data_IF_814458180073
#
_entry.id   IF_814458180073
#
_cell.length_a   1.000
_cell.length_b   1.000
_cell.length_c   1.000
_cell.angle_alpha   90.00
_cell.angle_beta   90.00
_cell.angle_gamma   90.00
#
_symmetry.space_group_name_H-M   'P 1'
#
loop_
_entity.id
_entity.type
_entity.pdbx_description
1 polymer ?
#
# COMPACT_ATOMS: atom_id res chain seq x y z
N UNK A 1 1.62 50.15 -19.13
CA UNK A 1 0.92 49.51 -18.19
C UNK A 1 1.23 48.62 -16.75
N UNK A 2 2.51 49.15 -16.33
CA UNK A 2 2.86 48.29 -15.61
C UNK A 2 1.80 47.73 -14.21
N UNK A 3 1.18 46.34 -14.41
CA UNK A 3 0.76 46.07 -12.94
C UNK A 3 1.95 45.90 -11.62
N UNK A 4 0.95 46.65 -11.07
CA UNK A 4 1.93 46.95 -9.94
C UNK A 4 2.57 45.55 -9.50
N UNK A 5 3.35 45.44 -8.63
CA UNK A 5 4.50 43.95 -7.76
C UNK A 5 2.40 43.78 -6.84
N UNK A 6 2.31 44.77 -5.87
CA UNK A 6 1.22 43.99 -5.46
C UNK A 6 -0.17 43.03 -6.11
N UNK A 7 -0.10 43.50 -6.81
CA UNK A 7 -1.28 42.50 -7.81
C UNK A 7 -0.76 41.54 -8.02
N UNK A 8 0.46 41.32 -8.43
CA UNK A 8 1.01 39.43 -8.77
C UNK A 8 0.87 39.02 -7.25
N UNK A 9 2.01 39.28 -6.05
CA UNK A 9 1.54 38.96 -4.83
C UNK A 9 0.23 38.16 -4.38
N UNK A 10 -0.77 39.43 -4.47
CA UNK A 10 -2.30 38.68 -4.15
C UNK A 10 -2.78 37.56 -5.09
N UNK A 11 -2.63 37.44 -6.18
CA UNK A 11 -3.01 37.12 -7.48
C UNK A 11 -2.43 35.30 -6.80
N UNK A 12 -0.98 35.61 -6.16
CA UNK A 12 -0.23 33.94 -6.34
C UNK A 12 -0.94 33.72 -4.95
N UNK A 13 -1.26 34.35 -4.14
CA UNK A 13 -1.72 34.21 -2.37
C UNK A 13 -3.75 33.24 -2.80
N UNK A 14 -4.34 33.67 -3.46
CA UNK A 14 -5.62 33.17 -4.03
C UNK A 14 -5.15 32.10 -4.57
N UNK A 15 -4.20 31.27 -5.31
CA UNK A 15 -4.02 30.32 -6.02
C UNK A 15 -3.58 29.30 -5.29
N UNK A 16 -3.03 29.77 -4.30
CA UNK A 16 -2.50 28.87 -2.77
C UNK A 16 -3.32 28.30 -2.12
N UNK A 17 -4.26 29.42 -1.57
CA UNK A 17 -5.08 29.13 -0.82
C UNK A 17 -6.00 28.16 -1.54
N UNK A 18 -6.54 28.65 -3.10
CA UNK A 18 -7.75 27.47 -3.15
C UNK A 18 -6.75 26.06 -3.67
N UNK A 19 -5.99 25.68 -4.22
CA UNK A 19 -5.32 24.54 -4.23
C UNK A 19 -5.00 23.61 -2.70
N UNK A 20 -5.25 24.66 -1.39
CA UNK A 20 -4.36 24.34 -0.18
C UNK A 20 -6.43 23.54 0.27
N UNK A 21 -7.17 24.47 0.08
CA UNK A 21 -8.17 24.23 0.17
C UNK A 21 -8.89 22.77 -0.51
N UNK A 22 -8.60 22.29 -1.75
CA UNK A 22 -8.98 21.62 -2.47
C UNK A 22 -8.06 20.13 -1.86
N UNK A 23 -7.09 20.59 -1.71
CA UNK A 23 -6.20 19.15 -1.24
C UNK A 23 -6.72 18.71 0.42
N UNK A 24 -6.90 19.86 1.13
CA UNK A 24 -7.55 19.49 2.31
C UNK A 24 -9.34 18.99 2.33
N UNK A 25 -10.09 19.16 1.48
CA UNK A 25 -11.18 18.24 0.97
C UNK A 25 -11.22 17.29 0.71
N UNK A 26 -10.11 17.11 0.10
CA UNK A 26 -9.73 15.63 -0.91
C UNK A 26 -8.93 14.62 0.19
N UNK A 27 -7.91 15.20 1.08
CA UNK A 27 -7.67 14.71 2.65
C UNK A 27 -8.73 14.23 3.85
N UNK A 28 -9.57 15.31 3.85
CA UNK A 28 -11.27 15.20 4.90
C UNK A 28 -11.84 13.85 4.25
N UNK A 29 -12.11 13.37 2.61
CA UNK A 29 -12.83 12.66 1.97
C UNK A 29 -12.26 11.46 2.40
N UNK A 30 -10.76 11.09 2.25
CA UNK A 30 -10.36 9.89 2.49
C UNK A 30 -9.95 9.35 4.04
N UNK A 31 -10.13 10.65 4.85
CA UNK A 31 -10.00 10.54 6.22
C UNK A 31 -11.34 10.00 6.66
N UNK A 32 -12.38 10.21 5.97
CA UNK A 32 -13.52 10.00 6.72
C UNK A 32 -13.55 8.28 6.89
N UNK A 33 -12.75 7.39 5.80
CA UNK A 33 -12.46 5.34 5.30
C UNK A 33 -11.95 5.30 6.73
N UNK A 34 -11.22 5.83 7.59
CA UNK A 34 -10.44 5.34 8.38
C UNK A 34 -11.04 4.54 10.05
N UNK A 35 -12.95 4.83 9.78
CA UNK A 35 -13.24 4.33 10.63
C UNK A 35 -14.03 3.14 9.86
N UNK A 36 -13.33 2.41 9.19
CA UNK A 36 -13.27 0.88 9.03
C UNK A 36 -13.02 0.07 10.32
N UNK A 37 -13.75 -1.07 10.21
CA UNK A 37 -13.37 -1.99 11.10
C UNK A 37 -13.40 -3.36 11.02
N UNK A 38 -13.38 -3.84 9.55
CA UNK A 38 -13.72 -4.78 9.10
C UNK A 38 -12.01 -5.37 8.05
N UNK A 39 -10.99 -5.96 9.32
CA UNK A 39 -9.74 -5.95 8.98
C UNK A 39 -9.50 -7.49 8.10
N UNK A 40 -9.29 -7.39 6.77
CA UNK A 40 -8.85 -8.60 6.62
C UNK A 40 -7.46 -9.16 6.64
N UNK A 41 -7.30 -10.75 6.32
CA UNK A 41 -5.92 -11.34 6.87
C UNK A 41 -5.02 -10.49 6.98
N UNK A 42 -4.27 -9.79 6.00
CA UNK A 42 -3.06 -9.30 6.39
C UNK A 42 -2.95 -8.33 6.84
N UNK A 43 -4.27 -7.52 7.08
CA UNK A 43 -4.54 -6.40 8.10
C UNK A 43 -4.21 -7.19 9.81
N UNK A 44 -5.11 -8.17 9.89
CA UNK A 44 -5.16 -8.42 11.38
C UNK A 44 -3.72 -9.07 11.89
N UNK A 45 -2.84 -9.72 10.36
CA UNK A 45 -1.45 -10.00 10.84
C UNK A 45 -0.71 -9.14 11.40
N UNK A 46 -0.90 -7.84 10.68
CA UNK A 46 -0.25 -6.67 11.23
C UNK A 46 -0.44 -6.16 12.56
N UNK A 47 -2.23 -5.79 12.80
CA UNK A 47 -2.56 -5.86 13.88
C UNK A 47 -1.77 -6.87 14.88
N UNK A 48 -1.81 -8.13 15.04
CA UNK A 48 -0.95 -9.05 15.73
C UNK A 48 -0.09 -8.68 16.00
N UNK A 49 1.11 -8.19 14.96
CA UNK A 49 2.65 -8.25 15.18
C UNK A 49 2.93 -6.59 15.75
N UNK A 50 1.65 -5.71 16.02
CA UNK A 50 1.78 -4.38 16.91
C UNK A 50 1.62 -4.67 18.07
N UNK A 51 1.02 -5.38 18.64
CA UNK A 51 0.70 -6.40 20.06
C UNK A 51 1.91 -7.01 20.21
N UNK A 52 2.88 -7.55 19.82
CA UNK A 52 4.13 -7.93 20.34
C UNK A 52 5.16 -7.45 20.62
N UNK A 53 6.12 -7.45 21.41
CA UNK A 53 7.53 -7.11 21.96
C UNK A 53 8.30 -6.50 20.46
N UNK A 54 8.64 -6.03 20.21
CA UNK A 54 9.84 -5.61 19.38
C UNK A 54 10.91 -6.54 19.00
N UNK A 55 11.49 -7.33 19.93
CA UNK A 55 11.94 -8.51 19.14
C UNK A 55 10.82 -9.86 18.44
N UNK A 56 9.65 -10.45 19.45
CA UNK A 56 9.49 -11.11 18.77
C UNK A 56 8.67 -11.00 17.00
N UNK A 57 8.39 -9.44 17.11
CA UNK A 57 7.98 -8.68 16.03
C UNK A 57 8.84 -8.77 15.11
N UNK A 58 10.08 -8.60 14.96
CA UNK A 58 11.46 -9.01 14.09
C UNK A 58 11.32 -10.71 14.20
N UNK A 59 11.43 -11.42 15.21
CA UNK A 59 11.50 -12.24 14.36
C UNK A 59 10.30 -13.17 13.81
N UNK A 60 8.93 -12.94 13.91
CA UNK A 60 7.61 -12.58 13.27
C UNK A 60 8.10 -12.48 11.85
N UNK A 61 8.59 -11.35 11.48
CA UNK A 61 8.70 -10.67 10.01
C UNK A 61 9.81 -11.19 9.51
N UNK A 62 11.17 -12.08 10.33
CA UNK A 62 12.19 -12.82 9.48
C UNK A 62 11.55 -14.22 8.93
N UNK A 63 10.44 -14.77 9.84
CA UNK A 63 9.78 -15.92 9.26
C UNK A 63 8.67 -15.19 8.29
N UNK A 64 8.14 -13.86 8.03
CA UNK A 64 7.39 -13.71 7.17
C UNK A 64 8.17 -13.14 6.21
N UNK A 65 7.53 -12.58 3.95
CA UNK A 65 7.69 -12.21 3.50
C UNK A 65 7.92 -10.65 3.33
N UNK A 66 7.83 -10.15 4.08
CA UNK A 66 7.89 -8.38 4.08
C UNK A 66 8.65 -8.39 5.09
N UNK A 67 9.68 -6.69 4.80
CA UNK A 67 10.42 -6.11 5.67
C UNK A 67 9.91 -5.53 7.11
N UNK A 68 10.40 -5.25 8.26
CA UNK A 68 9.91 -4.94 9.46
C UNK A 68 9.47 -3.55 9.56
N UNK A 69 10.24 -2.16 8.92
CA UNK A 69 9.44 -1.21 9.31
C UNK A 69 8.54 -0.80 9.52
N UNK A 70 7.33 -1.20 8.56
CA UNK A 70 6.18 -0.73 8.86
C UNK A 70 5.60 -1.21 9.78
N UNK A 71 5.52 -2.23 10.27
CA UNK A 71 4.94 -3.21 11.78
C UNK A 71 5.39 -2.74 12.94
N UNK A 72 7.05 -2.01 12.86
CA UNK A 72 7.62 -1.11 14.09
C UNK A 72 6.92 0.21 13.99
N UNK A 73 6.43 1.00 12.46
CA UNK A 73 5.82 2.21 12.92
C UNK A 73 4.45 2.07 13.30
N UNK A 74 3.33 0.99 13.11
CA UNK A 74 2.39 0.66 13.68
C UNK A 74 2.42 0.26 15.06
N UNK A 75 3.41 -0.25 15.77
CA UNK A 75 3.59 -0.30 16.66
C UNK A 75 3.71 1.05 17.79
N UNK A 76 4.65 1.51 16.66
CA UNK A 76 4.90 2.54 17.29
C UNK A 76 3.28 3.57 17.87
N UNK A 77 2.64 4.03 16.96
CA UNK A 77 1.02 4.80 17.10
C UNK A 77 0.43 4.11 17.71
N UNK A 78 0.38 2.36 17.87
CA UNK A 78 -0.30 2.08 19.02
C UNK A 78 0.02 2.62 20.29
N UNK A 79 1.17 2.31 20.41
CA UNK A 79 2.06 2.56 22.10
C UNK A 79 2.04 4.23 22.24
N UNK A 80 1.48 4.73 21.03
CA UNK A 80 0.80 6.44 21.35
C UNK A 80 -0.37 7.04 21.58
N UNK A 81 -1.04 6.37 20.40
CA UNK A 81 -2.31 6.51 20.75
C UNK A 81 -3.25 4.94 20.93
N UNK A 82 -2.63 4.59 21.51
CA UNK A 82 -3.62 3.05 22.06
C UNK A 82 -3.66 1.95 20.42
N UNK A 83 -4.43 0.82 21.14
CA UNK A 83 -4.42 0.06 20.31
C UNK A 83 -5.81 -0.05 19.78
N UNK A 84 -6.96 0.84 18.64
CA UNK A 84 -8.16 0.78 18.50
C UNK A 84 -8.33 0.71 16.56
N UNK A 85 -9.34 0.33 16.03
CA UNK A 85 -9.27 0.42 14.62
C UNK A 85 -8.46 1.82 14.15
N UNK A 86 -9.26 2.67 14.25
CA UNK A 86 -8.84 4.05 13.74
C UNK A 86 -7.14 4.17 13.66
N UNK A 87 -6.40 3.69 14.93
CA UNK A 87 -5.13 4.02 15.41
C UNK A 87 -4.56 3.80 14.13
N UNK A 88 -4.93 1.60 13.74
CA UNK A 88 -4.66 1.23 12.88
C UNK A 88 -4.36 1.83 11.27
N UNK A 89 -5.28 2.51 10.96
CA UNK A 89 -5.77 3.01 9.81
C UNK A 89 -4.91 4.32 9.82
N UNK A 90 -4.61 5.22 10.96
CA UNK A 90 -4.15 5.96 10.81
C UNK A 90 -2.95 5.92 10.91
N UNK A 91 -1.99 5.21 11.24
CA UNK A 91 -1.05 4.50 10.83
C UNK A 91 -0.39 4.74 9.29
N UNK A 92 -1.29 4.24 8.73
CA UNK A 92 -1.15 3.76 7.36
C UNK A 92 -1.88 4.84 6.28
N UNK A 93 -2.56 6.34 7.31
CA UNK A 93 -2.78 7.06 6.56
C UNK A 93 -2.28 8.66 6.35
N UNK A 94 -1.41 8.22 7.51
CA UNK A 94 -0.31 9.89 7.97
C UNK A 94 0.82 9.66 6.81
N UNK A 95 1.28 8.81 5.85
CA UNK A 95 1.98 8.68 4.90
C UNK A 95 0.96 9.43 3.19
N UNK A 96 -0.20 9.10 2.98
CA UNK A 96 -0.74 9.90 2.20
C UNK A 96 -0.80 11.26 2.32
N UNK A 97 -0.69 11.95 3.93
CA UNK A 97 -0.92 13.16 3.89
C UNK A 97 0.55 13.99 4.01
N UNK A 98 1.21 13.15 4.38
CA UNK A 98 2.99 13.70 3.73
C UNK A 98 3.07 13.39 2.20
N UNK A 99 2.62 12.58 1.62
CA UNK A 99 2.66 13.29 0.14
C UNK A 99 1.89 14.66 -0.32
N UNK A 100 1.00 14.96 -0.04
CA UNK A 100 -0.14 16.25 0.12
C UNK A 100 1.09 17.44 0.25
N UNK A 101 1.61 17.12 1.46
CA UNK A 101 2.37 18.58 1.78
C UNK A 101 3.61 18.69 0.96
N UNK A 102 4.72 17.42 0.45
CA UNK A 102 5.36 17.03 -0.43
C UNK A 102 4.97 18.13 -1.81
N UNK A 103 3.83 17.69 -1.96
CA UNK A 103 2.89 18.17 -3.50
C UNK A 103 2.94 19.86 -3.17
N UNK A 104 2.32 20.13 -1.92
CA UNK A 104 1.95 21.44 -1.94
C UNK A 104 3.18 22.54 -1.60
N UNK A 105 4.66 22.00 -1.24
CA UNK A 105 5.84 22.51 -0.91
C UNK A 105 6.51 21.99 -1.84
N UNK A 106 7.21 21.00 -2.35
CA UNK A 106 8.54 20.73 -2.94
C UNK A 106 8.34 20.82 -4.06
N UNK A 107 7.00 19.79 -4.22
CA UNK A 107 6.65 20.22 -6.38
C UNK A 107 6.35 21.24 -6.80
N UNK A 108 5.43 21.76 -6.18
CA UNK A 108 4.98 23.08 -6.34
C UNK A 108 5.85 23.78 -6.34
N UNK A 109 7.13 23.92 -5.36
CA UNK A 109 8.21 25.01 -5.77
C UNK A 109 9.43 24.85 -6.93
N UNK A 110 9.24 23.08 -6.93
CA UNK A 110 10.59 22.24 -7.95
C UNK A 110 10.06 22.69 -9.78
N UNK A 111 8.71 22.31 -9.59
CA UNK A 111 7.82 22.31 -10.87
C UNK A 111 6.46 22.60 -11.36
N UNK A 112 6.28 23.47 -10.40
CA UNK A 112 4.84 24.81 -10.65
C UNK A 112 3.96 24.27 -9.57
N UNK A 113 2.77 24.83 -10.20
CA UNK A 113 1.35 24.43 -9.68
C UNK A 113 0.53 23.49 -10.07
N UNK A 114 0.71 23.43 -11.60
CA UNK A 114 0.52 22.27 -11.87
C UNK A 114 0.68 20.88 -12.20
N UNK A 115 1.83 20.55 -11.86
CA UNK A 115 2.63 19.48 -11.12
C UNK A 115 1.89 19.41 -9.63
N UNK A 116 1.85 20.16 -8.53
CA UNK A 116 1.35 19.86 -7.90
C UNK A 116 -0.16 19.57 -7.57
N UNK A 117 -1.25 20.17 -8.46
CA UNK A 117 -2.05 19.88 -8.38
C UNK A 117 -2.73 18.66 -9.27
N UNK A 118 -1.71 18.28 -10.25
CA UNK A 118 -2.10 16.77 -10.72
C UNK A 118 -1.65 15.65 -9.70
N UNK A 119 -0.35 15.44 -8.92
CA UNK A 119 0.03 14.93 -7.90
C UNK A 119 -1.20 14.24 -6.98
N UNK A 120 -1.46 15.74 -6.43
CA UNK A 120 -2.56 15.61 -5.49
C UNK A 120 -3.63 14.99 -5.74
N UNK A 121 -4.35 15.18 -6.99
CA UNK A 121 -5.62 14.58 -7.59
C UNK A 121 -5.31 13.33 -7.65
N UNK A 122 -4.30 12.79 -8.40
CA UNK A 122 -3.86 11.58 -9.00
C UNK A 122 -3.86 10.51 -7.13
N UNK A 123 -2.82 11.04 -6.66
CA UNK A 123 -2.62 11.04 -5.03
C UNK A 123 -3.70 10.27 -4.41
N UNK A 124 -4.85 11.13 -4.50
CA UNK A 124 -5.95 11.49 -3.54
C UNK A 124 -7.38 10.50 -4.18
N UNK A 125 -7.48 10.35 -5.62
CA UNK A 125 -8.65 9.89 -6.33
C UNK A 125 -8.46 8.64 -7.16
N UNK A 126 -6.97 8.09 -7.32
CA UNK A 126 -7.21 7.22 -8.34
C UNK A 126 -7.58 5.55 -7.16
N UNK A 127 -7.79 5.05 -8.08
CA UNK A 127 -8.75 3.31 -7.10
C UNK A 127 -7.80 3.03 -6.00
N UNK A 128 -6.49 2.37 -6.66
CA UNK A 128 -5.64 1.84 -5.67
C UNK A 128 -5.30 2.94 -4.58
N UNK A 129 -4.56 4.27 -5.20
CA UNK A 129 -4.26 5.18 -4.01
C UNK A 129 -5.66 5.12 -2.69
N UNK A 130 -7.00 5.21 -3.53
CA UNK A 130 -7.86 5.42 -2.13
C UNK A 130 -8.10 4.30 -1.08
N UNK A 131 -8.01 2.92 -2.11
CA UNK A 131 -7.63 1.79 -1.14
C UNK A 131 -6.70 2.19 0.01
N UNK A 132 -4.96 1.77 -0.39
CA UNK A 132 -3.76 1.56 0.12
C UNK A 132 -4.12 2.99 0.99
N UNK A 133 -4.51 4.09 1.37
CA UNK A 133 -4.66 5.45 2.16
C UNK A 133 -4.78 4.45 3.51
N UNK A 134 -5.92 3.83 3.61
CA UNK A 134 -5.99 3.35 4.93
C UNK A 134 -5.85 1.67 5.38
N UNK A 135 -5.57 0.96 4.21
CA UNK A 135 -5.16 -0.20 4.65
C UNK A 135 -3.94 -0.39 5.76
N UNK A 136 -4.18 -1.21 6.29
CA UNK A 136 -3.45 -1.38 7.33
C UNK A 136 -2.11 -2.26 6.85
N UNK A 137 -1.68 -1.55 5.87
CA UNK A 137 -0.29 -2.18 5.10
C UNK A 137 0.68 -1.58 4.96
N UNK A 138 1.66 -1.94 4.57
CA UNK A 138 2.94 -1.17 3.99
C UNK A 138 3.08 -0.20 3.23
N UNK A 139 2.44 -0.21 2.06
CA UNK A 139 2.10 0.27 0.64
C UNK A 139 1.92 1.75 0.51
N UNK A 140 1.21 2.57 1.68
CA UNK A 140 1.25 3.96 1.60
C UNK A 140 2.68 4.47 2.19
N UNK A 141 3.24 4.01 3.33
CA UNK A 141 4.44 4.29 3.42
C UNK A 141 5.93 3.96 1.99
N UNK A 142 5.67 2.60 1.67
CA UNK A 142 6.54 2.69 0.85
C UNK A 142 6.14 3.62 -0.73
N UNK A 143 4.87 3.61 -0.47
CA UNK A 143 4.93 5.39 -1.50
C UNK A 143 5.78 6.74 -1.07
N UNK A 144 5.63 6.71 -0.09
CA UNK A 144 5.89 8.12 0.53
C UNK A 144 7.59 8.07 0.66
N UNK A 145 8.24 7.22 0.83
CA UNK A 145 9.55 6.68 0.73
C UNK A 145 10.43 6.39 -0.94
N UNK A 146 9.38 6.33 -1.57
CA UNK A 146 9.92 6.19 -3.28
C UNK A 146 9.34 7.98 -3.48
N UNK A 147 8.83 8.08 -3.26
CA UNK A 147 8.26 9.93 -3.69
C UNK A 147 9.48 10.52 -3.45
N UNK A 148 9.72 10.36 -2.19
CA UNK A 148 10.80 11.53 -1.13
C UNK A 148 12.43 10.85 -2.01
N UNK A 149 12.69 9.62 -2.33
CA UNK A 149 14.07 9.48 -2.47
C UNK A 149 14.09 9.73 -4.17
N UNK A 150 13.19 9.74 -4.73
CA UNK A 150 12.89 10.26 -6.26
C UNK A 150 13.59 11.91 -6.14
N UNK A 151 12.56 12.48 -5.13
CA UNK A 151 13.01 14.01 -4.97
C UNK A 151 14.20 13.80 -4.59
N UNK A 152 14.96 13.37 -3.64
CA UNK A 152 16.54 13.62 -3.04
C UNK A 152 17.45 13.56 -4.53
N UNK A 153 16.86 12.45 -5.07
CA UNK A 153 17.77 11.85 -6.57
C UNK A 153 17.40 13.34 -7.20
N UNK A 154 16.45 14.01 -7.37
CA UNK A 154 16.56 15.35 -8.36
C UNK A 154 17.09 15.85 -7.35
N UNK A 155 17.40 16.09 -6.40
CA UNK A 155 17.92 17.66 -5.79
C UNK A 155 19.26 16.99 -5.37
N UNK A 156 20.03 15.61 -5.32
CA UNK A 156 21.56 15.00 -5.83
C UNK A 156 22.05 16.47 -7.14
N UNK A 157 21.06 15.24 -8.57
CA UNK A 157 21.24 16.04 -10.06
C UNK A 157 21.63 17.54 -9.68
N UNK A 158 20.37 18.13 -8.80
CA UNK A 158 20.48 19.94 -9.53
C UNK A 158 21.21 20.72 -8.46
N UNK A 159 21.82 20.04 -7.52
CA UNK A 159 22.97 20.46 -6.26
C UNK A 159 23.63 19.89 -5.71
N UNK A 160 23.66 18.46 -5.92
CA UNK A 160 25.33 17.71 -5.03
C UNK A 160 25.63 17.79 -4.09
N UNK A 161 24.83 18.81 -3.21
CA UNK A 161 24.92 18.68 -1.75
C UNK A 161 24.83 17.68 -0.99
N UNK A 162 26.05 17.28 -0.23
CA UNK A 162 26.34 16.19 0.72
C UNK A 162 24.76 15.91 1.89
N UNK A 163 23.80 17.09 2.02
CA UNK A 163 22.65 16.49 2.85
C UNK A 163 21.93 15.61 1.68
N UNK A 164 21.85 16.00 0.55
CA UNK A 164 20.60 15.46 -0.19
C UNK A 164 21.24 14.00 -0.22
N UNK A 165 22.62 13.46 -0.30
CA UNK A 165 22.87 12.47 -0.30
C UNK A 165 22.21 11.45 0.83
N UNK A 166 22.56 12.21 2.01
CA UNK A 166 22.43 11.54 3.58
C UNK A 166 20.96 11.40 3.45
N UNK A 167 19.89 12.24 2.52
CA UNK A 167 18.63 12.07 2.42
C UNK A 167 18.29 11.13 1.84
N UNK A 168 18.74 10.96 0.48
CA UNK A 168 18.66 9.61 -0.14
C UNK A 168 18.85 8.78 0.50
N UNK A 169 19.85 8.61 1.12
CA UNK A 169 19.97 6.95 1.72
C UNK A 169 19.27 6.87 2.52
N UNK A 170 18.67 7.81 3.42
CA UNK A 170 17.83 7.37 4.86
C UNK A 170 16.58 7.17 4.35
N UNK A 171 15.82 7.28 3.18
CA UNK A 171 14.62 7.54 2.60
C UNK A 171 14.48 5.84 1.48
N UNK A 172 15.95 5.98 0.88
CA UNK A 172 16.00 4.74 0.47
C UNK A 172 15.87 3.75 1.15
N UNK A 173 16.54 3.82 2.42
CA UNK A 173 16.78 2.56 3.07
C UNK A 173 15.39 2.26 4.02
N UNK A 174 14.68 3.39 4.18
CA UNK A 174 13.31 3.77 4.64
C UNK A 174 12.34 2.93 3.92
N UNK A 175 11.98 3.15 2.55
CA UNK A 175 11.68 2.16 1.39
C UNK A 175 11.76 0.63 1.55
N UNK A 176 13.34 0.41 1.57
CA UNK A 176 13.82 -0.99 1.91
C UNK A 176 13.28 -1.95 2.47
N UNK A 177 13.28 -1.16 3.49
CA UNK A 177 13.05 -1.84 5.02
C UNK A 177 11.59 -1.97 5.12
N UNK A 178 10.60 -1.28 4.14
CA UNK A 178 8.80 -0.76 4.01
C UNK A 178 8.37 -2.35 3.57
N UNK A 179 8.87 -2.36 2.06
CA UNK A 179 8.62 -3.44 1.12
C UNK A 179 10.36 -3.57 0.05
N UNK A 180 10.20 -5.11 -0.40
CA UNK A 180 11.37 -5.48 -0.98
C UNK A 180 11.21 -5.15 -2.61
N UNK A 181 9.54 -4.57 -2.69
CA UNK A 181 10.12 -3.96 -4.61
C UNK A 181 10.30 -2.21 -4.50
N UNK A 182 10.35 -1.59 -3.20
CA UNK A 182 11.08 -0.70 -3.09
C UNK A 182 12.38 -0.47 -3.04
N UNK A 183 13.27 -1.68 -2.59
CA UNK A 183 14.59 -1.78 -2.22
C UNK A 183 14.73 -2.13 -4.18
N UNK A 184 14.02 -2.93 -5.00
CA UNK A 184 14.26 -2.77 -6.33
C UNK A 184 14.09 -1.75 -6.92
N UNK A 185 13.51 -0.69 -6.83
CA UNK A 185 13.57 0.49 -7.69
C UNK A 185 14.51 1.55 -7.32
N UNK A 186 14.73 1.47 -6.06
CA UNK A 186 16.17 2.39 -5.22
C UNK A 186 17.84 1.64 -5.83
N UNK A 187 17.15 0.54 -6.12
CA UNK A 187 18.13 -0.10 -7.36
C UNK A 187 18.63 0.23 -8.19
N UNK A 188 17.57 0.90 -9.51
CA UNK A 188 17.49 1.61 -10.31
C UNK A 188 17.98 2.85 -10.19
N UNK A 189 17.40 3.62 -8.91
CA UNK A 189 17.90 5.10 -8.76
C UNK A 189 19.53 4.94 -8.61
N UNK A 190 19.76 3.73 -8.01
CA UNK A 190 21.73 4.03 -7.48
C UNK A 190 22.04 3.78 -8.86
N UNK A 191 21.55 2.46 -10.03
CA UNK A 191 22.13 2.68 -11.09
C UNK A 191 22.38 4.17 -12.06
N UNK A 192 21.27 4.91 -12.24
CA UNK A 192 21.65 6.27 -13.04
C UNK A 192 22.42 7.01 -12.16
N UNK A 193 22.57 7.16 -10.75
CA UNK A 193 23.22 7.69 -9.68
C UNK A 193 24.68 7.53 -10.49
N UNK A 194 25.20 6.35 -10.37
CA UNK A 194 26.60 5.69 -10.61
C UNK A 194 26.83 5.72 -11.89
N UNK A 195 25.68 5.76 -12.93
CA UNK A 195 26.60 5.98 -14.68
C UNK A 195 26.74 7.67 -14.29
N UNK A 196 25.98 8.75 -13.40
CA UNK A 196 26.10 9.68 -14.00
C UNK A 196 27.57 10.15 -13.06
N UNK A 197 27.85 9.52 -12.12
CA UNK A 197 29.31 9.35 -11.75
C UNK A 197 30.63 8.68 -11.93
N UNK A 198 30.28 8.00 -12.73
CA UNK A 198 31.15 7.74 -13.84
C UNK A 198 31.43 8.86 -14.77
N UNK A 199 30.72 9.44 -15.62
CA UNK A 199 30.99 10.29 -16.25
C UNK A 199 31.26 12.10 -15.66
N UNK A 200 30.06 12.36 -14.44
CA UNK A 200 30.86 13.29 -13.73
C UNK A 200 32.13 13.05 -12.88
N UNK A 201 33.13 12.54 -12.80
CA UNK A 201 33.73 11.46 -11.50
C UNK A 201 34.55 12.39 -10.81
N UNK A 202 34.38 13.25 -10.72
CA UNK A 202 35.31 14.60 -9.96
C UNK A 202 34.32 15.43 -8.82
N UNK A 203 32.97 15.71 -9.65
CA UNK A 203 32.14 15.96 -8.55
C UNK A 203 31.09 15.21 -7.67
N UNK A 204 30.92 13.76 -8.67
CA UNK A 204 30.09 12.90 -7.77
C UNK A 204 30.16 11.67 -7.40
N UNK A 205 31.66 10.88 -7.93
CA UNK A 205 32.21 9.90 -7.40
C UNK A 205 32.21 9.63 -5.83
N UNK A 206 33.12 10.13 -5.42
CA UNK A 206 33.28 10.00 -4.02
C UNK A 206 32.02 9.72 -2.91
N UNK A 207 30.86 10.97 -3.15
CA UNK A 207 30.32 11.13 -2.62
C UNK A 207 28.96 10.54 -3.00
N UNK A 208 28.65 9.55 -4.20
CA UNK A 208 27.91 8.08 -4.92
C UNK A 208 28.43 7.33 -4.41
N UNK A 209 29.72 6.65 -4.07
CA UNK A 209 30.38 5.57 -3.82
C UNK A 209 30.03 5.73 -2.08
N UNK A 210 30.28 6.48 -1.09
CA UNK A 210 30.04 6.63 0.47
C UNK A 210 28.51 5.97 -0.14
N UNK A 211 27.82 6.97 -0.66
CA UNK A 211 26.33 6.68 -0.26
C UNK A 211 25.81 5.18 -0.76
N UNK A 212 26.43 4.58 -1.46
CA UNK A 212 26.07 2.88 -1.89
C UNK A 212 26.65 2.35 -0.91
N UNK A 213 28.10 2.27 -0.54
CA UNK A 213 28.47 1.94 0.81
C UNK A 213 27.68 1.51 2.13
N UNK A 214 26.86 2.73 2.29
CA UNK A 214 26.32 3.36 3.51
C UNK A 214 25.16 2.43 3.28
N UNK A 215 24.42 2.47 2.08
CA UNK A 215 23.19 1.85 2.11
C UNK A 215 23.25 0.57 2.12
N UNK A 216 24.22 0.08 1.29
CA UNK A 216 24.29 -1.65 1.48
C UNK A 216 24.74 -2.47 2.81
N UNK A 217 26.09 -1.53 3.07
CA UNK A 217 25.86 -1.71 4.55
C UNK A 217 24.78 -1.53 5.60
N UNK A 218 24.11 -0.80 5.64
CA UNK A 218 23.19 -0.07 6.52
C UNK A 218 22.24 -1.68 6.12
N UNK A 219 22.09 -2.22 4.89
CA UNK A 219 20.69 -3.29 4.41
C UNK A 219 20.94 -4.64 4.66
N UNK A 220 22.56 -4.65 4.78
CA UNK A 220 23.34 -6.36 4.67
C UNK A 220 22.82 -7.25 5.66
N UNK A 221 22.26 -6.86 7.17
CA UNK A 221 21.43 -7.51 8.47
C UNK A 221 20.36 -7.91 7.38
N UNK A 222 19.37 -6.95 6.99
CA UNK A 222 17.96 -7.29 6.59
C UNK A 222 18.68 -8.72 5.35
N UNK A 223 19.16 -8.20 4.51
CA UNK A 223 19.49 -8.69 3.42
C UNK A 223 19.83 -10.09 3.17
N UNK A 224 20.67 -10.90 5.12
CA UNK A 224 20.51 -11.92 4.75
C UNK A 224 19.75 -12.83 5.49
N UNK A 225 18.17 -12.06 6.13
CA UNK A 225 17.00 -12.51 6.26
C UNK A 225 16.03 -12.93 4.84
N UNK A 226 16.51 -12.10 4.22
CA UNK A 226 15.54 -11.69 2.96
C UNK A 226 16.13 -13.16 1.85
N UNK A 227 17.66 -13.81 1.73
CA UNK A 227 17.97 -14.90 1.63
C UNK A 227 17.37 -16.02 2.02
N UNK A 228 17.40 -16.02 2.92
CA UNK A 228 16.83 -16.95 4.05
C UNK A 228 15.30 -17.55 4.14
N UNK A 229 14.74 -16.30 3.99
CA UNK A 229 13.47 -15.95 3.55
C UNK A 229 13.43 -16.78 2.32
N UNK A 230 13.90 -16.14 1.21
CA UNK A 230 13.70 -16.48 -0.29
C UNK A 230 14.09 -18.16 -0.27
N UNK A 231 14.76 -18.83 0.35
CA UNK A 231 15.43 -20.18 0.25
C UNK A 231 14.26 -20.83 0.66
N UNK A 232 13.75 -20.68 2.32
CA UNK A 232 12.59 -21.35 2.66
C UNK A 232 11.82 -21.72 2.21
N UNK A 233 10.93 -20.18 1.28
CA UNK A 233 9.76 -20.40 0.34
C UNK A 233 9.86 -20.98 -1.07
N UNK A 234 11.13 -21.28 -1.44
CA UNK A 234 11.34 -22.51 -2.90
C UNK A 234 10.29 -23.71 -3.02
N UNK A 235 9.86 -23.97 -2.06
CA UNK A 235 8.50 -24.97 -1.69
C UNK A 235 7.16 -24.69 -2.50
N UNK A 236 5.83 -24.89 -1.67
CA UNK A 236 4.82 -24.37 -1.66
C UNK A 236 4.56 -23.23 -1.27
N UNK A 237 4.18 -22.29 -2.33
CA UNK A 237 3.59 -21.24 -1.81
C UNK A 237 2.34 -20.29 -2.85
N UNK A 238 1.94 -19.52 -1.83
CA UNK A 238 0.30 -19.20 -2.42
C UNK A 238 0.30 -19.04 -3.95
N UNK A 239 1.23 -18.19 -3.96
CA UNK A 239 1.17 -17.32 -5.35
C UNK A 239 1.37 -18.51 -6.88
N UNK A 240 0.47 -18.21 -7.60
CA UNK A 240 0.34 -19.56 -8.53
C UNK A 240 0.52 -19.16 -10.01
N UNK A 241 0.07 -17.48 -9.96
CA UNK A 241 0.10 -16.40 -11.32
C UNK A 241 1.12 -15.54 -11.24
N UNK A 242 2.06 -15.21 -12.30
CA UNK A 242 2.42 -14.01 -12.83
C UNK A 242 1.98 -13.45 -13.44
N UNK A 243 1.82 -12.17 -13.37
CA UNK A 243 1.11 -10.84 -13.81
C UNK A 243 1.22 -10.69 -15.40
N UNK A 244 0.17 -10.18 -15.86
CA UNK A 244 0.79 -9.67 -17.68
C UNK A 244 1.07 -8.24 -17.48
N UNK A 245 2.17 -7.89 -18.47
CA UNK A 245 2.52 -6.66 -18.34
C UNK A 245 1.28 -5.54 -18.59
N UNK A 246 0.54 -5.89 -19.41
CA UNK A 246 -0.61 -4.78 -19.72
C UNK A 246 -1.47 -4.87 -18.26
N UNK A 247 -1.32 -5.88 -17.18
CA UNK A 247 -2.03 -5.76 -16.13
C UNK A 247 -1.16 -4.94 -14.85
N UNK A 248 0.26 -5.12 -15.10
CA UNK A 248 1.42 -4.19 -14.49
C UNK A 248 1.14 -2.21 -14.78
N UNK A 249 1.25 -2.00 -16.50
CA UNK A 249 0.85 -1.07 -16.84
C UNK A 249 -0.38 -0.02 -16.14
N UNK A 250 -1.29 -0.95 -16.61
CA UNK A 250 -3.32 -0.51 -16.62
C UNK A 250 -3.10 -0.24 -14.86
N UNK A 251 -2.17 -0.99 -13.83
CA UNK A 251 -1.96 -0.62 -12.18
C UNK A 251 -1.73 0.59 -12.19
N UNK A 252 -0.56 1.03 -12.57
CA UNK A 252 -0.02 2.14 -12.30
C UNK A 252 -0.89 3.40 -12.49
N UNK A 253 -2.23 3.25 -12.64
CA UNK A 253 -3.44 4.32 -13.45
C UNK A 253 -4.26 3.31 -13.18
N UNK A 254 -4.78 2.83 -12.16
CA UNK A 254 -5.79 2.23 -11.75
C UNK A 254 -7.34 3.00 -11.82
N UNK A 255 -8.39 2.32 -12.11
CA UNK A 255 -9.39 2.96 -12.74
C UNK A 255 -9.90 3.16 -14.21
N UNK A 256 -11.16 3.72 -14.25
CA UNK A 256 -11.66 4.06 -15.82
C UNK A 256 -10.12 4.54 -17.01
N UNK A 257 -9.60 5.30 -16.74
CA UNK A 257 -8.65 6.11 -17.20
C UNK A 257 -7.36 5.45 -17.67
N UNK A 258 -7.24 4.22 -16.72
CA UNK A 258 -5.59 3.63 -16.95
C UNK A 258 -4.78 3.75 -17.75
N UNK A 259 -5.29 3.24 -18.96
CA UNK A 259 -4.51 2.87 -20.59
C UNK A 259 -4.12 4.61 -20.76
N UNK A 260 -5.33 5.52 -20.68
CA UNK A 260 -5.12 6.74 -21.18
C UNK A 260 -4.09 7.56 -20.37
N UNK A 261 -4.01 7.46 -19.33
CA UNK A 261 -3.21 7.74 -18.33
C UNK A 261 -1.99 7.82 -18.58
N UNK A 262 -1.57 6.22 -18.89
CA UNK A 262 -0.30 5.83 -19.56
C UNK A 262 0.46 5.92 -20.69
N UNK A 263 -0.37 6.18 -21.40
CA UNK A 263 -0.31 7.10 -22.79
C UNK A 263 0.49 8.45 -22.72
N UNK A 264 -0.83 9.48 -21.73
CA UNK A 264 -0.14 10.59 -21.39
C UNK A 264 0.98 11.04 -20.98
N UNK A 265 1.15 9.58 -19.67
CA UNK A 265 2.40 9.98 -19.23
C UNK A 265 3.54 10.28 -20.12
N UNK A 266 3.54 8.60 -20.90
CA UNK A 266 4.77 8.59 -22.33
C UNK A 266 4.65 9.69 -23.15
N UNK A 267 3.85 10.41 -23.70
CA UNK A 267 4.16 11.45 -24.37
C UNK A 267 4.54 12.83 -23.83
N UNK A 268 3.61 13.11 -22.74
CA UNK A 268 4.24 14.04 -21.72
C UNK A 268 5.56 14.36 -21.58
N UNK A 269 6.11 12.79 -20.94
CA UNK A 269 7.89 12.82 -20.23
C UNK A 269 8.70 12.89 -21.66
N UNK A 270 8.24 12.13 -23.15
CA UNK A 270 9.16 12.69 -24.34
C UNK A 270 8.73 13.69 -24.74
N UNK A 271 7.85 14.46 -24.48
CA UNK A 271 8.06 16.25 -24.86
C UNK A 271 8.38 16.80 -23.49
N UNK A 272 8.93 16.90 -22.49
CA UNK A 272 9.29 17.22 -21.13
C UNK A 272 11.17 16.98 -21.99
N UNK A 273 11.03 15.93 -21.97
CA UNK A 273 12.48 15.39 -22.26
C UNK A 273 13.36 16.03 -23.78
N UNK A 274 12.43 16.27 -24.29
CA UNK A 274 12.72 17.19 -25.66
C UNK A 274 13.16 18.50 -25.44
N UNK A 275 12.18 19.16 -24.66
CA UNK A 275 12.66 20.50 -24.61
C UNK A 275 13.35 20.50 -23.11
N UNK A 276 13.78 19.75 -22.48
CA UNK A 276 14.95 19.99 -21.37
C UNK A 276 16.22 18.85 -22.04
N UNK A 277 16.57 18.56 -23.20
CA UNK A 277 17.56 18.06 -23.13
C UNK A 277 18.86 18.57 -23.51
N UNK A 278 18.71 19.87 -23.63
CA UNK A 278 20.42 20.44 -23.15
C UNK A 278 20.29 20.08 -21.21
N UNK A 279 19.77 19.88 -20.48
CA UNK A 279 19.39 19.76 -19.08
C UNK A 279 20.07 18.40 -18.68
N UNK A 280 21.28 17.65 -19.27
CA UNK A 280 21.28 16.63 -19.09
C UNK A 280 21.09 15.83 -17.11
N UNK A 281 20.40 16.77 -16.31
CA UNK A 281 19.98 16.48 -14.77
C UNK A 281 18.99 16.04 -14.74
N UNK A 282 17.88 16.83 -15.47
CA UNK A 282 16.97 16.85 -15.49
C UNK A 282 16.43 15.32 -16.73
N UNK A 283 17.21 15.10 -17.42
CA UNK A 283 16.74 13.97 -18.49
C UNK A 283 17.23 12.83 -17.78
N UNK A 284 18.34 12.64 -16.75
CA UNK A 284 19.03 11.06 -16.33
C UNK A 284 17.77 11.15 -14.84
N UNK A 285 17.20 12.42 -14.42
CA UNK A 285 15.92 12.23 -13.26
C UNK A 285 14.68 11.80 -13.65
N UNK A 286 14.64 11.99 -15.27
CA UNK A 286 13.66 11.50 -15.61
C UNK A 286 13.80 10.42 -15.96
N UNK A 287 14.91 9.54 -16.62
CA UNK A 287 15.78 8.29 -16.98
C UNK A 287 15.26 6.81 -15.69
N UNK A 288 15.80 7.64 -14.47
CA UNK A 288 15.56 6.98 -13.22
C UNK A 288 14.25 6.63 -12.86
N UNK A 289 13.61 7.47 -12.80
CA UNK A 289 11.86 7.27 -12.76
C UNK A 289 11.19 5.92 -13.53
N UNK A 290 11.53 6.56 -14.65
CA UNK A 290 11.28 5.55 -15.99
C UNK A 290 12.03 4.01 -15.97
N UNK A 291 13.68 3.88 -15.46
CA UNK A 291 14.12 2.58 -14.73
C UNK A 291 13.35 2.21 -13.85
N UNK A 292 13.15 3.02 -12.74
CA UNK A 292 12.40 2.10 -11.64
C UNK A 292 11.60 1.49 -12.17
N UNK A 293 10.70 2.37 -12.72
CA UNK A 293 9.05 1.59 -12.93
C UNK A 293 9.37 0.18 -13.71
N UNK A 294 9.57 0.54 -14.96
CA UNK A 294 9.74 -0.42 -15.96
C UNK A 294 11.20 -1.67 -15.37
N UNK A 295 11.95 -1.67 -14.90
CA UNK A 295 12.94 -2.02 -13.90
C UNK A 295 12.27 -2.68 -13.01
N UNK A 296 11.23 -2.44 -12.31
CA UNK A 296 10.79 -3.08 -10.97
C UNK A 296 9.70 -4.20 -11.52
N UNK A 297 8.91 -3.86 -12.90
CA UNK A 297 8.19 -4.84 -13.20
C UNK A 297 9.04 -5.97 -14.24
N UNK A 298 9.94 -5.65 -14.41
CA UNK A 298 11.04 -6.59 -14.95
C UNK A 298 11.99 -7.26 -14.17
N UNK A 299 11.92 -6.88 -13.16
CA UNK A 299 12.82 -8.06 -12.38
C UNK A 299 11.55 -8.36 -11.08
N UNK A 300 10.30 -8.47 -10.98
CA UNK A 300 9.23 -8.73 -10.56
C UNK A 300 8.69 -9.70 -11.24
N UNK A 301 8.68 -9.78 -12.69
CA UNK A 301 8.11 -10.58 -13.77
C UNK A 301 9.73 -11.68 -13.98
N UNK A 302 10.66 -11.36 -14.05
CA UNK A 302 12.20 -12.29 -14.55
C UNK A 302 12.02 -13.41 -13.09
N UNK A 303 12.16 -12.45 -11.81
CA UNK A 303 12.16 -13.44 -10.77
C UNK A 303 11.20 -14.34 -10.51
N UNK A 304 9.81 -14.05 -10.66
CA UNK A 304 8.65 -15.15 -11.06
C UNK A 304 8.71 -16.09 -11.98
N UNK A 305 9.05 -15.79 -12.94
CA UNK A 305 9.70 -17.00 -14.27
C UNK A 305 10.33 -18.15 -13.93
N UNK A 306 12.08 -17.19 -13.22
CA UNK A 306 12.75 -18.25 -13.38
C UNK A 306 13.22 -18.88 -12.04
N UNK A 307 12.73 -18.72 -10.61
CA UNK A 307 12.16 -19.37 -9.82
C UNK A 307 10.77 -19.75 -9.34
N UNK A 308 9.76 -18.79 -8.80
CA UNK A 308 8.63 -19.16 -8.91
C UNK A 308 7.85 -17.68 -8.42
N UNK A 309 6.50 -17.87 -8.60
CA UNK A 309 5.63 -16.28 -8.31
C UNK A 309 5.88 -15.83 -7.23
N UNK A 310 6.25 -14.62 -7.21
CA UNK A 310 6.34 -13.73 -5.69
C UNK A 310 6.07 -12.90 -6.31
N UNK A 311 5.59 -12.37 -7.85
CA UNK A 311 5.16 -11.12 -8.23
C UNK A 311 3.85 -10.53 -7.87
N UNK A 312 3.22 -9.20 -7.85
CA UNK A 312 1.50 -9.42 -8.12
C UNK A 312 1.44 -8.12 -7.95
N UNK A 313 0.28 -7.45 -8.72
CA UNK A 313 0.46 -6.23 -9.13
C UNK A 313 0.47 -5.20 -7.92
N UNK A 314 -0.25 -5.38 -6.98
CA UNK A 314 -0.42 -4.76 -5.99
C UNK A 314 0.84 -4.22 -5.36
N UNK A 315 1.54 -4.99 -5.73
CA UNK A 315 3.31 -4.54 -5.17
C UNK A 315 4.19 -3.56 -5.88
N UNK A 316 3.14 -3.17 -7.03
CA UNK A 316 4.06 -1.76 -7.88
C UNK A 316 3.38 -0.65 -7.22
N UNK A 317 2.08 -0.84 -6.17
CA UNK A 317 1.78 0.45 -6.05
C UNK A 317 3.08 1.74 -5.21
N UNK A 318 4.14 1.06 -4.22
CA UNK A 318 5.12 1.71 -4.09
C UNK A 318 5.92 3.18 -4.85
N UNK A 319 5.66 2.03 -6.04
CA UNK A 319 6.55 2.81 -7.53
C UNK A 319 5.45 3.61 -7.91
N UNK A 320 4.24 3.30 -7.99
CA UNK A 320 3.16 4.22 -8.58
C UNK A 320 3.31 5.79 -8.81
N UNK A 321 3.80 5.95 -7.17
CA UNK A 321 3.68 7.60 -7.61
C UNK A 321 4.51 7.97 -8.05
N UNK A 322 6.05 7.64 -8.54
CA UNK A 322 6.86 7.36 -9.95
C UNK A 322 6.16 8.00 -10.96
N UNK A 323 5.25 7.05 -11.52
CA UNK A 323 4.43 7.42 -12.43
C UNK A 323 3.42 8.29 -12.63
N UNK A 324 3.00 8.56 -11.02
CA UNK A 324 1.98 9.81 -11.11
C UNK A 324 3.23 11.03 -11.14
N UNK A 325 4.16 11.10 -10.74
CA UNK A 325 5.18 12.13 -10.50
C UNK A 325 5.48 12.73 -11.93
N UNK A 326 5.91 11.67 -12.68
CA UNK A 326 6.21 12.32 -14.34
C UNK A 326 5.57 12.33 -14.89
N UNK A 327 4.12 11.78 -14.66
CA UNK A 327 3.12 12.49 -15.45
C UNK A 327 2.44 14.23 -15.09
N UNK A 328 2.54 14.02 -13.71
CA UNK A 328 2.30 15.55 -13.25
C UNK A 328 3.21 16.45 -13.86
N UNK A 329 5.11 16.00 -13.45
CA UNK A 329 5.82 17.08 -14.01
C UNK A 329 6.18 16.99 -15.72
N UNK A 330 5.51 16.15 -16.42
CA UNK A 330 5.50 15.77 -17.88
C UNK A 330 4.46 17.40 -18.78
N UNK A 331 3.23 16.95 -17.61
CA UNK A 331 2.48 18.35 -17.83
C UNK A 331 2.97 19.36 -17.83
N UNK A 332 3.26 19.70 -16.59
CA UNK A 332 3.96 20.93 -16.28
C UNK A 332 4.94 21.91 -16.85
N UNK A 333 5.64 20.79 -17.97
CA UNK A 333 7.05 20.98 -18.65
C UNK A 333 5.67 21.19 -20.11
N UNK A 334 4.45 21.37 -20.54
CA UNK A 334 4.11 21.91 -21.68
C UNK A 334 3.95 22.80 -22.16
N UNK A 335 3.50 23.46 -23.64
CA UNK A 335 3.25 24.34 -23.79
C UNK A 335 1.84 25.17 -23.09
N UNK A 336 1.28 23.89 -23.05
CA UNK A 336 -0.91 24.60 -22.86
C UNK A 336 -0.97 23.43 -21.49
N UNK A 337 0.15 23.97 -20.63
CA UNK A 337 0.13 23.44 -19.33
C UNK A 337 -1.22 23.42 -18.42
N UNK A 338 -1.81 24.93 -18.28
CA UNK A 338 -2.85 24.81 -17.55
C UNK A 338 -3.99 24.13 -18.08
N UNK A 339 -4.14 24.68 -19.34
CA UNK A 339 -5.34 23.84 -20.37
C UNK A 339 -5.48 21.98 -19.83
N UNK A 340 -4.23 21.67 -19.98
CA UNK A 340 -3.91 20.11 -19.98
C UNK A 340 -4.12 19.36 -18.67
N UNK A 341 -3.76 20.26 -17.51
CA UNK A 341 -4.11 20.16 -15.82
C UNK A 341 -5.09 20.39 -15.29
N UNK A 342 -6.27 21.06 -16.18
CA UNK A 342 -7.32 21.35 -15.68
C UNK A 342 -8.56 20.49 -16.71
N UNK A 343 -7.88 20.17 -17.71
CA UNK A 343 -8.65 19.19 -18.58
C UNK A 343 -8.64 17.36 -17.60
N UNK A 344 -7.30 17.28 -17.21
CA UNK A 344 -6.81 15.79 -17.03
C UNK A 344 -7.24 15.71 -14.81
N UNK A 345 -7.50 17.20 -14.85
CA UNK A 345 -8.13 17.08 -13.61
C UNK A 345 -9.75 16.91 -13.33
N UNK A 346 -10.20 17.64 -14.23
CA UNK A 346 -11.61 17.30 -14.68
C UNK A 346 -11.62 15.72 -14.72
N UNK A 347 -11.17 15.43 -15.80
CA UNK A 347 -11.31 14.25 -16.63
C UNK A 347 -11.25 12.79 -14.62
N UNK A 348 -10.54 13.14 -14.32
CA UNK A 348 -10.16 12.47 -13.33
C UNK A 348 -11.23 12.77 -11.63
N UNK A 349 -11.91 13.94 -11.57
CA UNK A 349 -13.16 14.10 -10.97
C UNK A 349 -14.30 13.74 -11.51
N UNK A 350 -13.97 13.75 -12.41
CA UNK A 350 -15.47 13.39 -13.15
C UNK A 350 -15.57 11.60 -13.25
N UNK A 351 -14.43 10.92 -13.53
CA UNK A 351 -14.39 9.50 -13.32
C UNK A 351 -13.91 8.82 -11.99
N UNK A 352 -13.36 9.54 -10.75
CA UNK A 352 -13.05 9.01 -9.89
C UNK A 352 -13.63 8.90 -8.93
N UNK A 353 -14.96 10.25 -8.89
CA UNK A 353 -15.79 10.63 -7.85
C UNK A 353 -16.64 9.55 -7.90
N UNK A 354 -16.96 9.28 -8.56
CA UNK A 354 -17.70 8.28 -8.13
C UNK A 354 -17.84 6.37 -7.88
N UNK A 355 -16.65 6.43 -8.26
CA UNK A 355 -15.87 5.32 -7.57
C UNK A 355 -15.56 5.38 -6.65
N UNK A 356 -14.94 6.62 -5.79
CA UNK A 356 -14.76 6.78 -4.51
C UNK A 356 -16.31 6.50 -3.92
N UNK A 357 -17.39 7.33 -4.23
CA UNK A 357 -18.36 6.89 -3.28
C UNK A 357 -19.14 5.55 -3.86
N UNK A 358 -18.85 4.98 -4.56
CA UNK A 358 -19.52 3.25 -4.74
C UNK A 358 -18.77 2.86 -3.47
N UNK A 359 -17.51 2.95 -3.76
CA UNK A 359 -16.39 2.07 -2.71
C UNK A 359 -16.67 2.45 -1.18
N UNK A 360 -16.83 4.00 -0.77
CA UNK A 360 -17.36 4.36 0.04
C UNK A 360 -18.44 3.77 0.91
N UNK A 361 -19.51 3.36 0.10
CA UNK A 361 -20.42 2.78 0.26
C UNK A 361 -20.86 1.59 0.59
N UNK A 362 -19.94 1.20 -0.24
CA UNK A 362 -19.71 -0.18 -0.02
C UNK A 362 -19.11 -1.28 1.44
N UNK A 363 -18.10 -0.32 1.74
CA UNK A 363 -17.36 -0.42 3.33
C UNK A 363 -18.34 -0.23 4.23
N UNK A 364 -19.13 1.07 4.03
CA UNK A 364 -20.26 1.18 5.08
C UNK A 364 -20.96 0.22 5.44
N UNK A 365 -21.72 -0.69 3.99
CA UNK A 365 -22.38 -2.00 4.19
C UNK A 365 -22.06 -3.02 4.88
N UNK A 366 -19.79 -3.43 4.03
CA UNK A 366 -19.73 -4.44 4.84
C UNK A 366 -19.34 -4.07 6.71
N UNK A 367 -19.01 -2.96 7.17
CA UNK A 367 -18.72 -2.99 8.33
C UNK A 367 -20.36 -2.53 9.28
N UNK A 368 -21.25 -2.79 8.31
CA UNK A 368 -23.02 -2.63 9.32
C UNK A 368 -22.96 -4.16 9.21
N UNK A 369 -22.47 -5.10 8.60
CA UNK A 369 -22.84 -6.46 7.97
C UNK A 369 -22.13 -7.24 8.98
N UNK A 370 -20.88 -6.43 9.54
CA UNK A 370 -19.62 -7.03 10.08
C UNK A 370 -20.21 -6.98 11.48
N UNK A 371 -20.95 -5.79 12.49
CA UNK A 371 -21.87 -5.42 13.75
C UNK A 371 -22.67 -6.00 13.80
N UNK A 372 -23.35 -6.47 12.76
CA UNK A 372 -24.49 -7.38 12.94
C UNK A 372 -23.96 -8.76 13.40
N UNK A 373 -23.14 -9.63 12.48
CA UNK A 373 -22.62 -10.50 12.80
C UNK A 373 -21.30 -10.86 14.01
N UNK A 374 -21.29 -9.74 14.73
CA UNK A 374 -20.49 -9.61 15.86
C UNK A 374 -21.76 -9.73 17.30
N UNK A 375 -22.49 -8.75 16.53
CA UNK A 375 -23.80 -9.06 17.22
C UNK A 375 -24.26 -10.18 17.71
N UNK A 376 -24.80 -10.77 16.68
CA UNK A 376 -25.68 -12.04 17.02
C UNK A 376 -24.48 -13.33 17.05
N UNK A 377 -23.32 -13.14 16.85
CA UNK A 377 -22.30 -14.36 18.01
C UNK A 377 -21.39 -13.73 18.93
N UNK A 378 -22.23 -12.70 20.02
CA UNK A 378 -21.74 -12.35 21.13
C UNK A 378 -21.39 -13.60 22.44
N UNK A 379 -22.38 -14.39 22.33
CA UNK A 379 -22.08 -15.60 23.25
C UNK A 379 -20.80 -15.99 22.76
N UNK A 380 -20.25 -16.33 22.74
CA UNK A 380 -19.11 -16.90 21.87
C UNK A 380 -17.93 -15.84 22.70
N UNK A 381 -17.92 -14.83 23.19
CA UNK A 381 -16.90 -14.46 24.59
C UNK A 381 -16.71 -15.03 25.62
N UNK A 382 -18.18 -15.45 26.14
CA UNK A 382 -18.95 -15.59 27.10
C UNK A 382 -18.97 -17.08 27.42
N UNK A 383 -18.93 -18.17 26.56
CA UNK A 383 -18.88 -19.38 26.86
C UNK A 383 -17.72 -20.28 26.55
N UNK A 384 -17.70 -21.40 27.21
CA UNK A 384 -16.12 -21.91 27.14
C UNK A 384 -16.59 -22.53 25.21
N UNK A 385 -16.03 -21.66 24.32
CA UNK A 385 -16.19 -22.41 22.93
C UNK A 385 -15.24 -22.25 22.24
N UNK A 386 -15.60 -23.45 21.33
CA UNK A 386 -14.73 -23.60 20.11
C UNK A 386 -15.42 -23.51 18.50
N UNK A 387 -13.98 -22.18 18.00
CA UNK A 387 -14.52 -22.17 16.30
C UNK A 387 -14.64 -22.60 15.60
N UNK A 388 -14.67 -23.60 15.01
CA UNK A 388 -14.62 -24.49 13.68
C UNK A 388 -14.19 -23.98 12.51
N UNK A 389 -13.50 -23.75 11.69
CA UNK A 389 -13.37 -22.98 10.27
C UNK A 389 -12.50 -23.69 9.31
N UNK A 390 -13.43 -24.31 8.39
CA UNK A 390 -12.49 -24.46 7.02
C UNK A 390 -11.51 -23.31 6.35
N UNK A 391 -12.08 -22.32 6.67
CA UNK A 391 -11.24 -20.83 6.17
C UNK A 391 -9.73 -20.72 6.57
N UNK A 392 -8.46 -20.95 5.98
CA UNK A 392 -7.29 -20.90 6.31
C UNK A 392 -7.34 -19.68 6.59
N UNK A 393 -7.52 -18.44 6.10
CA UNK A 393 -7.24 -17.12 6.42
C UNK A 393 -8.52 -16.57 7.57
N UNK A 394 -8.98 -16.81 7.62
CA UNK A 394 -9.86 -16.83 9.47
C UNK A 394 -9.21 -17.36 10.23
N UNK A 395 -8.61 -18.58 10.20
CA UNK A 395 -8.04 -19.39 11.18
C UNK A 395 -6.67 -18.79 11.61
N UNK A 396 -5.80 -18.10 10.48
CA UNK A 396 -4.14 -17.75 10.52
C UNK A 396 -4.44 -16.09 11.79
N UNK A 397 -5.26 -15.05 11.27
CA UNK A 397 -4.87 -14.51 12.12
C UNK A 397 -6.48 -13.39 12.10
N UNK A 398 -7.50 -13.76 11.57
CA UNK A 398 -8.98 -12.91 11.45
C UNK A 398 -9.91 -13.43 12.65
N UNK A 399 -10.00 -14.47 13.27
CA UNK A 399 -10.34 -14.95 14.29
C UNK A 399 -9.12 -14.51 15.37
N UNK A 400 -8.58 -14.80 15.83
CA UNK A 400 -7.60 -13.82 16.77
C UNK A 400 -8.07 -12.34 17.39
N UNK A 401 -8.25 -11.58 16.05
CA UNK A 401 -8.83 -10.28 16.55
C UNK A 401 -10.31 -10.32 17.07
N UNK A 402 -10.83 -10.68 16.32
CA UNK A 402 -12.21 -10.43 16.39
C UNK A 402 -13.06 -11.14 17.85
N UNK A 403 -12.46 -12.86 17.87
CA UNK A 403 -12.47 -13.63 18.77
C UNK A 403 -11.68 -13.95 19.97
N UNK A 404 -10.98 -12.72 20.51
CA UNK A 404 -9.34 -13.02 21.79
C UNK A 404 -9.81 -13.73 22.54
N UNK A 405 -8.59 -14.82 22.64
CA UNK A 405 -8.74 -15.94 23.91
C UNK A 405 -9.68 -16.88 23.51
N UNK A 406 -10.64 -17.36 22.57
CA UNK A 406 -11.08 -18.14 21.74
C UNK A 406 -10.45 -19.41 21.17
N UNK A 407 -10.94 -20.44 21.66
CA UNK A 407 -10.05 -21.52 20.81
C UNK A 407 -10.72 -21.90 19.18
N UNK A 408 -9.73 -21.87 18.50
CA UNK A 408 -10.22 -22.38 16.71
C UNK A 408 -9.20 -23.58 16.33
N UNK A 409 -10.06 -23.97 15.19
CA UNK A 409 -9.61 -25.08 14.95
C UNK A 409 -9.90 -25.01 12.94
N UNK A 410 -9.01 -24.85 12.39
CA UNK A 410 -8.86 -25.15 11.24
C UNK A 410 -9.60 -26.62 10.77
N UNK A 411 -10.53 -26.78 10.38
CA UNK A 411 -11.24 -28.55 10.23
C UNK A 411 -10.84 -28.61 8.47
N UNK A 412 -11.18 -30.05 7.86
CA UNK A 412 -10.97 -30.49 6.48
C UNK A 412 -12.48 -31.05 6.60
N UNK A 413 -12.64 -31.85 5.59
CA UNK A 413 -13.99 -32.49 5.36
C UNK A 413 -14.51 -33.12 6.66
N UNK A 414 -13.56 -33.73 7.63
CA UNK A 414 -14.11 -34.07 9.08
C UNK A 414 -14.11 -33.69 10.21
N UNK A 415 -14.92 -33.61 10.78
CA UNK A 415 -15.34 -33.08 12.13
C UNK A 415 -14.31 -33.46 13.38
N UNK A 416 -13.85 -32.70 14.14
CA UNK A 416 -13.16 -33.45 15.23
C UNK A 416 -14.42 -34.24 15.75
N UNK A 417 -13.80 -35.18 17.19
CA UNK A 417 -14.71 -35.10 18.16
C UNK A 417 -15.13 -34.25 18.95
N UNK A 418 -16.74 -33.78 19.13
CA UNK A 418 -17.02 -32.75 19.91
C UNK A 418 -16.87 -33.25 21.53
N UNK A 419 -16.30 -32.82 22.36
CA UNK A 419 -16.38 -32.91 23.86
C UNK A 419 -17.72 -31.84 24.40
N UNK A 420 -18.44 -32.88 25.03
CA UNK A 420 -19.68 -32.05 26.05
C UNK A 420 -19.32 -30.97 26.71
N UNK A 421 -18.15 -30.68 26.82
CA UNK A 421 -17.88 -29.69 27.73
C UNK A 421 -18.21 -28.24 27.23
N UNK A 422 -17.85 -27.61 25.83
CA UNK A 422 -17.74 -27.37 24.96
C UNK A 422 -18.76 -26.92 24.27
N UNK A 423 -18.60 -25.64 23.89
CA UNK A 423 -19.65 -24.67 23.13
C UNK A 423 -19.09 -24.74 21.45
N UNK A 424 -19.55 -25.50 20.27
CA UNK A 424 -19.02 -25.36 19.55
C UNK A 424 -19.93 -24.53 18.26
N UNK A 425 -18.83 -23.66 17.37
CA UNK A 425 -19.77 -22.90 16.67
C UNK A 425 -19.11 -23.12 15.10
N UNK A 426 -19.16 -23.31 14.14
CA UNK A 426 -18.70 -23.30 12.52
C UNK A 426 -19.17 -22.18 12.10
N UNK A 427 -17.87 -22.03 11.90
CA UNK A 427 -18.01 -20.59 10.67
C UNK A 427 -17.25 -20.63 8.78
N UNK A 428 -18.04 -20.72 8.36
CA UNK A 428 -17.94 -21.50 6.72
C UNK A 428 -18.63 -20.42 5.86
N UNK A 429 -18.01 -20.63 4.58
CA UNK A 429 -18.28 -20.11 3.50
C UNK A 429 -19.31 -20.91 2.89
N UNK A 430 -20.33 -20.24 2.48
CA UNK A 430 -21.81 -21.10 2.02
C UNK A 430 -22.59 -22.01 3.05
N UNK A 431 -23.21 -23.07 2.50
CA UNK A 431 -24.03 -23.83 3.69
C UNK A 431 -23.32 -24.84 4.04
N UNK A 432 -23.80 -25.62 5.01
CA UNK A 432 -22.50 -26.68 6.07
C UNK A 432 -23.13 -27.95 4.74
N UNK A 433 -21.63 -28.32 4.48
CA UNK A 433 -22.12 -29.75 3.80
C UNK A 433 -22.76 -31.13 4.11
N UNK A 434 -23.61 -31.48 3.14
CA UNK A 434 -24.77 -32.84 3.76
C UNK A 434 -23.55 -33.78 4.24
N UNK A 435 -22.36 -34.32 3.88
CA UNK A 435 -21.56 -34.89 4.99
C UNK A 435 -21.02 -35.06 6.11
N UNK A 436 -20.72 -33.37 6.53
CA UNK A 436 -20.57 -32.88 7.92
C UNK A 436 -21.95 -32.58 8.46
N UNK A 437 -22.95 -32.69 8.14
CA UNK A 437 -24.24 -33.18 8.62
C UNK A 437 -24.36 -34.26 9.30
N UNK A 438 -24.28 -35.10 8.10
CA UNK A 438 -24.32 -36.92 8.86
C UNK A 438 -22.89 -37.18 10.20
N UNK A 439 -22.07 -36.88 9.55
CA UNK A 439 -20.91 -36.77 10.78
C UNK A 439 -21.30 -35.86 12.19
N UNK A 440 -22.13 -34.67 12.01
CA UNK A 440 -22.70 -34.14 13.36
C UNK A 440 -23.78 -34.79 14.04
N UNK A 441 -25.02 -35.27 13.48
CA UNK A 441 -25.94 -35.80 14.03
C UNK A 441 -25.17 -37.67 14.52
N UNK A 442 -24.30 -38.16 13.98
CA UNK A 442 -23.18 -39.30 14.43
C UNK A 442 -22.94 -38.82 15.61
N UNK A 443 -22.29 -37.49 15.78
CA UNK A 443 -22.14 -37.45 17.52
C UNK A 443 -23.32 -36.65 18.51
N UNK A 444 -24.62 -36.76 17.81
CA UNK A 444 -25.43 -36.37 18.89
C UNK A 444 -25.95 -34.83 18.32
N UNK A 445 -25.32 -33.91 17.92
CA UNK A 445 -25.18 -32.83 17.43
C UNK A 445 -26.14 -32.37 16.34
N UNK A 446 -27.09 -31.33 16.28
CA UNK A 446 -27.50 -30.45 15.56
C UNK A 446 -27.03 -29.04 15.05
N UNK A 447 -27.11 -28.28 13.76
CA UNK A 447 -26.58 -27.59 13.55
C UNK A 447 -27.87 -26.23 13.20
N UNK A 448 -27.54 -25.15 14.38
CA UNK A 448 -28.44 -24.01 14.19
C UNK A 448 -27.22 -22.57 13.39
N UNK A 449 -28.81 -22.27 12.49
CA UNK A 449 -28.07 -21.37 11.98
C UNK A 449 -27.98 -20.22 12.48
N UNK A 450 -26.94 -19.34 13.28
CA UNK A 450 -26.98 -18.03 13.69
C UNK A 450 -26.84 -17.30 12.97
N UNK A 451 -25.95 -17.05 11.88
CA UNK A 451 -25.78 -15.95 10.48
C UNK A 451 -25.87 -17.00 9.35
N UNK A 452 -26.75 -16.16 8.65
CA UNK A 452 -27.27 -16.98 7.23
C UNK A 452 -25.92 -16.12 6.15
N UNK A 453 -26.34 -14.81 6.78
CA UNK A 453 -25.40 -14.08 5.26
C UNK A 453 -24.46 -12.66 6.41
N UNK A 454 -23.24 -13.36 6.80
CA UNK A 454 -22.32 -12.50 7.42
C UNK A 454 -21.26 -12.08 6.84
N UNK A 455 -20.16 -11.14 7.75
CA UNK A 455 -18.74 -11.10 6.95
C UNK A 455 -17.56 -11.30 8.42
N UNK A 456 -16.93 -11.49 8.25
CA UNK A 456 -15.24 -11.35 8.76
C UNK A 456 -14.08 -10.71 8.16
N UNK A 457 -13.05 -10.37 8.15
CA UNK A 457 -12.16 -9.75 7.92
C UNK A 457 -12.30 -10.08 5.83
N UNK A 458 -13.14 -9.54 5.52
CA UNK A 458 -13.94 -8.79 4.47
C UNK A 458 -14.31 -10.41 3.59
N UNK A 459 -14.79 -10.86 4.26
CA UNK A 459 -14.79 -12.47 3.66
C UNK A 459 -16.52 -12.96 4.41
N UNK A 460 -17.35 -13.42 3.26
CA UNK A 460 -18.68 -13.81 3.80
C UNK A 460 -18.67 -15.15 4.43
N UNK A 461 -19.08 -15.03 5.22
CA UNK A 461 -19.33 -16.27 6.58
C UNK A 461 -21.06 -16.34 6.64
N UNK A 462 -21.01 -17.96 6.32
CA UNK A 462 -22.25 -18.41 7.35
C UNK A 462 -21.85 -19.17 8.74
N UNK A 463 -22.72 -18.80 9.53
CA UNK A 463 -22.09 -18.90 11.48
C UNK A 463 -23.19 -20.03 12.18
N UNK A 464 -22.89 -21.52 12.55
CA UNK A 464 -23.61 -22.14 12.71
C UNK A 464 -23.48 -22.39 14.08
N UNK A 465 -24.23 -22.02 15.32
CA UNK A 465 -23.75 -22.95 16.32
C UNK A 465 -24.66 -24.82 16.54
N UNK A 466 -23.79 -25.56 17.13
CA UNK A 466 -23.95 -26.29 17.31
C UNK A 466 -24.62 -26.81 18.53
N UNK A 467 -25.77 -27.87 18.66
CA UNK A 467 -26.80 -27.98 19.73
C UNK A 467 -26.98 -29.45 19.71
N UNK A 468 -26.56 -29.73 21.13
CA UNK A 468 -26.73 -30.89 21.45
C UNK A 468 -28.57 -31.53 21.48
N UNK A 469 -28.54 -32.55 20.57
CA UNK A 469 -29.72 -33.32 20.78
C UNK A 469 -29.91 -34.14 21.86
N UNK A 470 -30.94 -34.05 22.33
CA UNK A 470 -31.17 -34.97 23.66
C UNK A 470 -31.87 -36.54 23.46
#
# INVERSE_FOLDING_TARGET
MVASKKDVNNRFDYWRLAVTIFSAVLVVLNLLRIFDNNFWGDEAFTIRLAGMSVPEMLQATAEDVHPPLYYGIVQLFCKVFGYTGVVYHLASFVPYVLVIVLALTVIWKWFGMEASILLITLSSLLETAVSFHVEVRMYSWGSLFMLASFLALYSIFSQNRTRDYVWFVLVSLAGAYTHYYCLVSVAFFYMVLIGLALVKREAYFKKTLIACLVTVAAYLPWLIVLLQTFQRTMGDFWMTNIPYLKDCFAYLFSGRLQYVLFVVMLLAIAIFAWYQRKDLNKVLWLAAGISSIFGTILVGNLVSRIFRPVFIVRYLYPVAIIAWVLLAVGIAGCRYKRLYCAVLTASLLITCIPQYVHTYRAEKTENALLEQTLDATAEIAGEDAVILTNLAYLDWTVLDYYYPEVEHVLIGDELPVLEAEHAYWLMIQGEIPSDMVVQLEAQGYAADTVVENGTLGTNSVRIYKFIKEY
#
